data_IF_925481240857
#
_entry.id   IF_925481240857
#
_cell.length_a   1.000
_cell.length_b   1.000
_cell.length_c   1.000
_cell.angle_alpha   90.00
_cell.angle_beta   90.00
_cell.angle_gamma   90.00
#
_symmetry.space_group_name_H-M   'P 1'
#
loop_
_entity.id
_entity.type
_entity.pdbx_description
1 polymer ?
#
# COMPACT_ATOMS: atom_id res chain seq x y z
N UNK A 1 -8.55 -31.91 -10.92
CA UNK A 1 -9.68 -31.25 -9.94
C UNK A 1 -9.34 -29.76 -9.77
N UNK A 2 -10.25 -28.76 -11.06
CA UNK A 2 -10.34 -27.70 -10.94
C UNK A 2 -11.12 -27.35 -10.24
N UNK A 3 -10.52 -26.67 -8.55
CA UNK A 3 -11.31 -26.32 -7.81
C UNK A 3 -12.03 -24.83 -8.03
N UNK A 4 -13.35 -24.75 -8.66
CA UNK A 4 -14.41 -23.60 -8.90
C UNK A 4 -14.68 -22.81 -7.71
N UNK A 5 -14.07 -21.97 -7.54
CA UNK A 5 -14.58 -20.94 -6.62
C UNK A 5 -16.06 -20.53 -7.14
N UNK A 6 -16.03 -20.99 -6.37
CA UNK A 6 -17.72 -20.34 -6.25
C UNK A 6 -18.04 -18.75 -6.03
N UNK A 7 -18.45 -18.01 -6.65
CA UNK A 7 -18.71 -16.33 -6.05
C UNK A 7 -19.71 -16.55 -5.44
N UNK A 8 -19.20 -16.41 -3.87
CA UNK A 8 -20.60 -16.31 -2.94
C UNK A 8 -21.70 -15.11 -3.33
N UNK A 9 -22.67 -15.49 -3.13
CA UNK A 9 -23.75 -14.55 -3.51
C UNK A 9 -23.46 -12.88 -2.61
N UNK A 10 -23.26 -12.07 -3.71
CA UNK A 10 -23.39 -10.70 -3.22
C UNK A 10 -24.44 -10.52 -1.83
N UNK A 11 -25.38 -10.49 -1.85
CA UNK A 11 -26.86 -10.23 -1.36
C UNK A 11 -27.29 -11.69 0.10
N UNK A 12 -26.03 -12.51 0.11
CA UNK A 12 -26.08 -13.44 1.29
C UNK A 12 -26.73 -12.20 2.49
N UNK A 13 -27.55 -12.61 3.49
CA UNK A 13 -27.16 -11.92 5.00
C UNK A 13 -25.90 -11.98 5.84
N UNK A 14 -25.32 -13.95 5.67
CA UNK A 14 -23.65 -13.57 6.21
C UNK A 14 -22.99 -13.01 5.82
N UNK A 15 -23.23 -12.98 4.19
CA UNK A 15 -22.11 -11.75 3.70
C UNK A 15 -21.93 -10.84 3.87
N UNK A 16 -22.55 -10.28 4.54
CA UNK A 16 -23.54 -8.56 4.74
C UNK A 16 -22.72 -8.95 5.95
N UNK A 17 -22.93 -9.37 7.27
CA UNK A 17 -22.32 -9.97 8.60
C UNK A 17 -21.29 -10.06 8.77
N UNK A 18 -20.60 -10.79 7.76
CA UNK A 18 -19.06 -10.80 7.33
C UNK A 18 -18.31 -9.45 6.73
N UNK A 19 -18.88 -8.43 6.24
CA UNK A 19 -18.19 -7.38 5.35
C UNK A 19 -18.45 -6.69 6.96
N UNK A 20 -19.75 -6.42 7.30
CA UNK A 20 -19.51 -5.79 8.60
C UNK A 20 -18.66 -6.05 9.90
N UNK A 21 -18.27 -7.39 10.05
CA UNK A 21 -16.90 -7.40 10.91
C UNK A 21 -15.98 -6.85 10.42
N UNK A 22 -15.52 -7.61 9.14
CA UNK A 22 -14.21 -6.76 8.89
C UNK A 22 -14.10 -5.25 8.57
N UNK A 23 -15.39 -4.75 8.32
CA UNK A 23 -14.91 -3.09 8.90
C UNK A 23 -14.77 -3.12 10.13
N UNK A 24 -15.79 -2.97 10.95
CA UNK A 24 -15.34 -2.43 11.95
C UNK A 24 -13.67 -2.98 12.88
N UNK A 25 -13.45 -4.06 12.85
CA UNK A 25 -11.74 -4.51 12.51
C UNK A 25 -11.03 -3.26 12.13
N UNK A 26 -11.15 -3.26 10.50
CA UNK A 26 -10.69 -2.17 10.08
C UNK A 26 -10.66 -0.67 10.74
N UNK A 27 -12.10 -0.33 10.91
CA UNK A 27 -12.25 0.95 11.50
C UNK A 27 -11.18 0.99 12.97
N UNK A 28 -11.33 0.07 13.64
CA UNK A 28 -10.73 -0.20 15.15
C UNK A 28 -8.63 -0.13 15.37
N UNK A 29 -8.75 -0.86 13.59
CA UNK A 29 -7.23 -1.07 13.66
C UNK A 29 -6.93 0.52 13.21
N UNK A 30 -7.62 1.25 11.71
CA UNK A 30 -7.36 2.61 11.61
C UNK A 30 -7.55 3.20 12.41
N UNK A 31 -8.11 3.09 13.73
CA UNK A 31 -8.24 4.08 14.48
C UNK A 31 -7.48 4.39 15.86
N UNK A 32 -7.03 2.80 16.20
CA UNK A 32 -5.31 2.92 16.43
C UNK A 32 -4.25 3.10 16.21
N UNK A 33 -4.35 3.00 14.70
CA UNK A 33 -3.00 2.86 14.32
C UNK A 33 -2.51 3.94 13.66
N UNK A 34 -3.58 4.92 13.55
CA UNK A 34 -3.92 6.46 12.80
C UNK A 34 -2.80 6.81 13.96
N UNK A 35 -2.67 7.05 15.28
CA UNK A 35 -1.78 7.57 15.93
C UNK A 35 -0.18 7.37 15.63
N UNK A 36 -0.01 6.59 14.56
CA UNK A 36 1.53 6.56 14.11
C UNK A 36 1.51 8.43 13.58
N UNK A 37 1.83 9.07 14.34
CA UNK A 37 2.44 10.50 14.15
C UNK A 37 2.91 10.05 12.42
N UNK A 38 2.70 10.92 12.00
CA UNK A 38 3.48 11.62 10.37
C UNK A 38 5.05 11.19 10.64
N UNK A 39 5.41 10.17 10.42
CA UNK A 39 6.66 9.55 10.66
C UNK A 39 7.75 10.42 10.11
N UNK A 40 7.84 11.43 10.58
CA UNK A 40 8.91 12.30 10.07
C UNK A 40 10.03 11.76 9.65
N UNK A 41 10.70 11.70 8.54
CA UNK A 41 11.71 11.39 7.92
C UNK A 41 12.57 10.93 8.75
N UNK A 42 12.92 9.51 9.06
CA UNK A 42 14.01 9.37 10.04
C UNK A 42 15.35 9.67 9.57
N UNK A 43 15.86 10.30 8.98
CA UNK A 43 16.94 10.83 8.05
C UNK A 43 17.19 12.45 7.42
N UNK A 44 17.39 13.18 8.07
CA UNK A 44 17.17 14.60 7.59
C UNK A 44 17.27 14.87 6.32
N UNK A 45 17.92 14.01 5.53
CA UNK A 45 17.99 13.74 3.96
C UNK A 45 16.44 13.22 3.00
N UNK A 46 16.28 12.51 3.54
CA UNK A 46 14.71 11.92 3.56
C UNK A 46 13.80 12.85 3.28
N UNK A 47 13.40 13.79 1.94
CA UNK A 47 12.43 14.59 1.99
C UNK A 47 11.14 13.82 1.72
N UNK A 48 9.58 14.64 2.24
CA UNK A 48 8.48 14.51 1.76
C UNK A 48 8.38 13.63 -0.04
N UNK A 49 8.89 13.92 -0.38
CA UNK A 49 9.20 13.87 -1.89
C UNK A 49 9.20 12.43 -2.00
N UNK A 50 10.65 11.91 -1.35
CA UNK A 50 10.89 10.67 -1.30
C UNK A 50 10.09 9.67 -0.94
N UNK A 51 8.97 9.87 0.25
CA UNK A 51 8.22 9.08 1.18
C UNK A 51 6.92 9.43 -0.14
N UNK A 52 7.10 10.06 -0.89
CA UNK A 52 5.33 9.81 -1.05
C UNK A 52 5.61 8.73 -2.73
N UNK A 53 7.01 8.82 -2.96
CA UNK A 53 7.73 7.74 -3.71
C UNK A 53 7.64 6.17 -3.78
N UNK A 54 8.35 6.10 -2.20
CA UNK A 54 8.37 5.06 -1.31
C UNK A 54 6.63 4.26 -1.45
N UNK A 55 5.81 5.22 -1.15
CA UNK A 55 4.41 5.17 -0.74
C UNK A 55 3.48 4.37 -1.92
N UNK A 56 4.08 5.80 -3.17
CA UNK A 56 3.46 4.73 -4.72
C UNK A 56 4.26 3.74 -4.99
N UNK A 57 5.00 3.27 -4.34
CA UNK A 57 6.11 1.72 -5.28
C UNK A 57 5.48 0.96 -4.76
N UNK A 58 5.30 1.13 -3.16
CA UNK A 58 4.19 -0.06 -2.23
C UNK A 58 3.25 -0.59 -3.08
N UNK A 59 2.16 -0.12 -3.93
CA UNK A 59 1.15 0.01 -4.17
C UNK A 59 1.47 -1.22 -5.21
N UNK A 60 2.78 -1.00 -6.13
CA UNK A 60 2.72 -2.04 -7.43
C UNK A 60 3.40 -3.17 -6.36
N UNK A 61 3.83 -3.15 -5.51
CA UNK A 61 4.97 -4.01 -5.20
C UNK A 61 4.46 -5.60 -5.77
N UNK A 62 3.39 -5.92 -5.20
CA UNK A 62 2.47 -7.19 -5.43
C UNK A 62 1.69 -7.40 -6.93
N UNK A 63 2.00 -6.26 -7.58
CA UNK A 63 1.07 -6.28 -8.77
C UNK A 63 1.73 -6.92 -9.82
N UNK A 64 1.11 -8.15 -10.03
CA UNK A 64 1.95 -9.11 -11.23
C UNK A 64 1.48 -8.90 -12.49
N UNK A 65 0.64 -7.57 -12.97
CA UNK A 65 0.49 -7.40 -14.32
C UNK A 65 1.97 -6.27 -15.01
N UNK A 66 1.84 -6.55 -16.14
CA UNK A 66 3.08 -6.38 -16.81
C UNK A 66 3.34 -4.51 -16.57
N UNK A 67 2.46 -4.00 -16.96
CA UNK A 67 2.03 -2.33 -16.52
C UNK A 67 2.66 -2.41 -14.94
N UNK A 68 1.92 -2.76 -13.99
CA UNK A 68 2.47 -2.63 -12.59
C UNK A 68 4.13 -2.96 -12.33
N UNK A 69 4.40 -4.44 -12.64
CA UNK A 69 6.03 -3.98 -13.08
C UNK A 69 6.62 -3.34 -12.86
N UNK A 70 6.49 -2.38 -14.67
CA UNK A 70 7.31 -1.86 -15.53
C UNK A 70 6.97 -0.24 -14.37
N UNK A 71 5.63 0.14 -13.85
CA UNK A 71 5.38 1.05 -12.83
C UNK A 71 6.33 1.29 -11.98
N UNK A 72 6.34 0.24 -11.10
CA UNK A 72 7.31 -0.07 -9.94
C UNK A 72 8.58 0.05 -9.98
N UNK A 73 9.29 -0.87 -11.26
CA UNK A 73 10.38 -0.35 -11.65
C UNK A 73 11.01 1.42 -11.68
N UNK A 74 9.97 1.96 -12.44
CA UNK A 74 9.81 3.57 -13.01
C UNK A 74 10.03 3.79 -11.48
N UNK A 75 9.32 3.63 -10.28
CA UNK A 75 9.31 4.50 -9.25
C UNK A 75 10.33 3.88 -8.37
N UNK A 76 11.08 2.96 -8.45
CA UNK A 76 12.27 2.01 -7.99
C UNK A 76 13.07 3.09 -7.98
N UNK A 77 13.73 3.70 -9.68
CA UNK A 77 14.77 4.23 -10.03
C UNK A 77 14.41 5.81 -10.52
N UNK A 78 13.21 6.37 -9.85
CA UNK A 78 13.21 7.62 -9.34
C UNK A 78 13.52 7.67 -7.70
N UNK A 79 13.18 7.14 -6.88
CA UNK A 79 13.25 7.18 -5.82
C UNK A 79 14.49 6.96 -5.23
N UNK A 80 15.73 5.71 -5.80
CA UNK A 80 17.21 6.04 -5.63
C UNK A 80 17.26 7.25 -6.65
N UNK A 81 17.18 7.90 -7.25
CA UNK A 81 17.97 9.19 -8.06
C UNK A 81 17.60 10.18 -7.00
N UNK A 82 16.56 10.22 -6.54
CA UNK A 82 16.15 11.24 -5.82
C UNK A 82 16.61 11.18 -4.25
N UNK A 83 17.05 9.97 -3.63
CA UNK A 83 18.18 9.74 -2.80
C UNK A 83 19.09 9.94 -2.92
N UNK A 84 19.85 9.85 -3.92
CA UNK A 84 21.32 9.92 -3.83
C UNK A 84 21.70 11.52 -4.24
N UNK A 85 20.81 12.49 -4.91
CA UNK A 85 20.82 13.35 -4.72
C UNK A 85 20.64 14.07 -3.49
N UNK A 86 19.45 13.66 -2.62
CA UNK A 86 19.48 14.05 -1.34
C UNK A 86 20.88 14.23 -0.38
N UNK A 87 21.29 12.61 -1.07
CA UNK A 87 22.37 12.36 0.11
C UNK A 87 23.72 13.37 -0.28
N UNK A 88 23.72 13.70 -1.65
CA UNK A 88 24.97 14.89 -2.31
C UNK A 88 25.12 15.78 -1.92
N UNK A 89 23.90 16.67 -1.79
CA UNK A 89 23.23 18.07 -1.31
C UNK A 89 23.51 18.00 0.25
#
# INVERSE_FOLDING_TARGET
MDIEYQKGNEDDPLNKKWENIKSVIKKAADTMLTKKEKKEPRKAWIDKEIVKLIDERQKYKNNNTREGQQKYHQLRNQDNREARKAKEE
#
